data_IF_746457606644
#
_entry.id   IF_746457606644
#
_cell.length_a   1.000
_cell.length_b   1.000
_cell.length_c   1.000
_cell.angle_alpha   90.00
_cell.angle_beta   90.00
_cell.angle_gamma   90.00
#
_symmetry.space_group_name_H-M   'P 1'
#
loop_
_entity.id
_entity.type
_entity.pdbx_description
1 polymer ?
#
# COMPACT_ATOMS: atom_id res chain seq x y z
N UNK A 1 -9.09 11.86 -12.56
CA UNK A 1 -10.98 11.52 -12.73
C UNK A 1 -11.47 12.51 -11.56
N UNK A 2 -13.00 12.14 -11.94
CA UNK A 2 -13.88 13.41 -11.33
C UNK A 2 -14.18 13.05 -9.89
N UNK A 3 -13.11 11.80 -9.18
CA UNK A 3 -13.34 11.23 -7.81
C UNK A 3 -12.24 10.82 -7.44
N UNK A 4 -10.91 11.75 -7.50
CA UNK A 4 -9.70 11.46 -6.90
C UNK A 4 -9.56 10.67 -5.90
N UNK A 5 -8.65 8.98 -5.72
CA UNK A 5 -8.26 8.53 -4.41
C UNK A 5 -6.86 9.36 -4.06
N UNK A 6 -6.23 9.98 -4.85
CA UNK A 6 -5.05 10.90 -3.85
C UNK A 6 -5.10 12.29 -4.19
N UNK A 7 -4.26 13.01 -3.65
CA UNK A 7 -4.50 14.69 -3.48
C UNK A 7 -3.04 15.15 -3.24
N UNK A 8 -2.96 16.19 -3.87
CA UNK A 8 -1.71 17.28 -3.62
C UNK A 8 -1.97 17.73 -2.37
N UNK A 9 -0.97 17.39 -1.34
CA UNK A 9 -1.53 18.23 -0.03
C UNK A 9 -0.76 19.67 -0.18
N UNK A 10 0.73 19.33 -0.23
CA UNK A 10 1.92 20.51 -0.57
C UNK A 10 3.06 20.14 -1.96
N UNK A 11 3.44 21.18 -2.74
CA UNK A 11 4.72 20.50 -3.19
C UNK A 11 5.52 22.09 -2.91
N UNK A 12 7.03 21.56 -3.39
CA UNK A 12 7.81 22.82 -3.19
C UNK A 12 8.01 23.49 -4.14
N UNK A 13 8.02 25.21 -3.93
CA UNK A 13 8.20 26.16 -5.53
C UNK A 13 9.68 26.14 -6.05
N UNK A 14 9.65 24.67 -6.67
CA UNK A 14 11.08 24.87 -7.75
C UNK A 14 10.52 24.56 -9.03
N UNK A 15 11.14 24.97 -9.75
CA UNK A 15 10.84 24.54 -10.86
C UNK A 15 11.38 23.17 -11.49
N UNK A 16 10.65 22.45 -11.10
CA UNK A 16 10.54 21.29 -11.54
C UNK A 16 9.28 20.91 -12.57
N UNK A 17 9.64 19.68 -13.97
CA UNK A 17 8.62 19.78 -14.63
C UNK A 17 7.79 19.08 -14.66
N UNK A 18 7.28 17.82 -13.33
CA UNK A 18 6.69 16.88 -12.96
C UNK A 18 6.06 17.04 -11.47
N UNK A 19 4.41 16.61 -11.76
CA UNK A 19 3.54 16.92 -10.97
C UNK A 19 3.90 15.80 -9.72
N UNK A 20 4.92 14.99 -9.44
CA UNK A 20 5.29 14.17 -8.97
C UNK A 20 6.84 13.93 -8.07
N UNK A 21 7.43 15.49 -8.76
CA UNK A 21 8.63 16.36 -8.20
C UNK A 21 8.99 16.14 -6.54
N UNK A 22 10.32 16.39 -6.46
CA UNK A 22 11.14 15.95 -5.05
C UNK A 22 10.37 16.91 -3.93
N UNK A 23 9.71 16.33 -3.30
CA UNK A 23 9.30 17.14 -1.96
C UNK A 23 8.19 17.25 -2.15
N UNK A 24 7.28 16.64 -3.42
CA UNK A 24 5.79 16.34 -3.50
C UNK A 24 5.02 15.70 -2.71
N UNK A 25 4.23 15.83 -1.65
CA UNK A 25 3.11 15.61 -0.17
C UNK A 25 2.18 14.81 -1.13
N UNK A 26 1.40 13.84 -0.96
CA UNK A 26 0.24 13.27 -0.70
C UNK A 26 -0.87 13.00 -0.03
N UNK A 27 -2.14 12.63 0.09
CA UNK A 27 -2.38 12.63 0.83
C UNK A 27 -3.59 11.40 -0.07
N UNK A 28 -3.22 9.89 0.71
CA UNK A 28 -4.40 8.86 0.05
C UNK A 28 -5.21 8.44 0.67
N UNK A 29 -6.16 8.00 -0.14
CA UNK A 29 -7.65 7.37 0.12
C UNK A 29 -7.79 5.94 -0.70
N UNK A 30 -7.55 4.96 -0.80
CA UNK A 30 -7.13 4.50 -1.90
C UNK A 30 -7.90 3.11 -1.46
N UNK A 31 -9.03 2.45 -2.57
CA UNK A 31 -10.00 1.35 -2.34
C UNK A 31 -9.37 0.52 -2.72
N UNK A 32 -9.62 -0.90 -1.71
CA UNK A 32 -8.64 -1.91 -1.96
C UNK A 32 -9.74 -3.54 -2.23
N UNK A 33 -9.27 -3.72 -3.50
CA UNK A 33 -10.48 -4.59 -4.33
C UNK A 33 -9.95 -6.24 -4.14
N UNK A 34 -10.68 -7.16 -3.98
CA UNK A 34 -9.98 -8.68 -4.37
C UNK A 34 -9.37 -9.01 -5.22
N UNK A 35 -9.40 -8.03 -6.73
CA UNK A 35 -8.98 -8.07 -7.68
C UNK A 35 -8.87 -7.01 -8.55
N UNK A 36 -8.00 -6.98 -9.74
CA UNK A 36 -7.98 -5.60 -10.41
C UNK A 36 -8.71 -5.09 -11.30
N UNK A 37 -10.11 -5.99 -11.53
CA UNK A 37 -10.86 -5.20 -12.65
C UNK A 37 -12.11 -4.12 -11.70
N UNK A 38 -12.39 -3.47 -12.44
CA UNK A 38 -13.17 -2.33 -11.51
C UNK A 38 -14.31 -2.23 -11.27
N UNK A 39 -14.84 -4.15 -11.57
CA UNK A 39 -16.11 -4.70 -10.89
C UNK A 39 -15.73 -5.11 -9.53
N UNK A 40 -14.64 -5.52 -9.36
CA UNK A 40 -13.98 -6.19 -8.27
C UNK A 40 -14.54 -6.02 -7.06
N UNK A 41 -15.16 -7.05 -6.05
CA UNK A 41 -15.62 -6.84 -4.64
C UNK A 41 -14.26 -5.56 -4.00
N UNK A 42 -15.05 -4.95 -3.55
CA UNK A 42 -14.65 -4.03 -2.22
C UNK A 42 -14.30 -4.39 -1.01
N UNK A 43 -13.30 -5.00 -0.40
CA UNK A 43 -12.75 -5.03 0.93
C UNK A 43 -12.48 -4.17 2.15
N UNK A 44 -12.14 -2.95 1.69
CA UNK A 44 -11.69 -2.16 2.45
C UNK A 44 -10.66 -0.94 1.60
N UNK A 45 -10.06 -0.10 2.29
CA UNK A 45 -9.15 1.09 1.75
C UNK A 45 -7.73 1.25 2.41
N UNK A 46 -6.90 1.93 1.60
CA UNK A 46 -5.35 1.98 2.34
C UNK A 46 -5.69 3.81 2.67
N UNK A 47 -5.35 4.31 3.70
CA UNK A 47 -5.41 5.84 4.13
C UNK A 47 -3.93 6.28 4.21
N UNK A 48 -3.82 7.27 3.80
CA UNK A 48 -2.14 7.64 4.39
C UNK A 48 -1.59 8.58 4.03
N UNK A 49 -0.30 8.59 3.71
CA UNK A 49 0.50 10.09 3.02
C UNK A 49 1.81 9.16 2.55
N UNK A 50 1.95 9.58 1.21
CA UNK A 50 3.66 9.54 1.46
C UNK A 50 4.15 11.19 0.13
N UNK A 51 5.71 10.88 0.09
CA UNK A 51 5.84 12.00 0.08
C UNK A 51 7.00 11.28 -1.34
N UNK A 52 7.00 12.31 -2.48
CA UNK A 52 8.33 11.97 -3.13
C UNK A 52 9.59 12.55 -2.90
N UNK A 53 10.58 11.18 -3.12
CA UNK A 53 11.70 11.77 -2.39
C UNK A 53 13.08 11.72 -3.06
N UNK A 54 12.86 11.54 -4.23
CA UNK A 54 13.96 11.29 -5.07
C UNK A 54 14.24 12.50 -5.36
N UNK A 55 15.35 12.93 -5.69
CA UNK A 55 16.17 14.32 -6.32
C UNK A 55 16.15 14.20 -8.11
N UNK A 56 16.69 12.62 -8.10
CA UNK A 56 16.81 12.41 -9.45
C UNK A 56 15.27 12.29 -10.33
N UNK A 57 15.22 13.54 -11.00
CA UNK A 57 13.80 13.15 -11.77
C UNK A 57 13.47 12.21 -12.64
N UNK A 58 14.62 11.87 -13.21
CA UNK A 58 13.85 10.21 -13.75
C UNK A 58 13.68 8.78 -13.21
N UNK A 59 13.67 9.28 -11.71
CA UNK A 59 13.27 8.23 -10.81
C UNK A 59 12.37 8.74 -9.29
N UNK A 60 10.90 8.06 -9.84
CA UNK A 60 9.85 8.31 -8.57
C UNK A 60 10.04 7.44 -7.32
N UNK A 61 10.77 7.90 -6.43
CA UNK A 61 11.12 7.15 -5.23
C UNK A 61 9.87 7.50 -3.98
N UNK A 62 9.19 6.86 -3.39
CA UNK A 62 8.03 7.22 -2.19
C UNK A 62 8.49 6.92 -1.37
N UNK A 63 8.46 7.82 -0.02
CA UNK A 63 8.05 6.89 1.48
C UNK A 63 7.04 7.63 1.79
N UNK A 64 6.42 6.18 2.68
CA UNK A 64 4.87 6.33 2.36
C UNK A 64 4.81 5.48 3.56
N UNK A 65 3.75 6.67 4.67
CA UNK A 65 2.93 5.05 5.43
C UNK A 65 0.95 4.92 5.33
N UNK A 66 0.88 3.72 5.00
CA UNK A 66 -0.28 3.62 5.04
C UNK A 66 -0.87 2.65 5.66
N UNK A 67 -2.12 3.11 6.20
CA UNK A 67 -3.07 2.42 6.91
C UNK A 67 -4.21 1.28 5.96
N UNK A 68 -4.04 -0.09 6.17
CA UNK A 68 -4.62 -0.85 5.38
C UNK A 68 -6.00 -1.40 5.79
N UNK A 69 -7.22 -1.20 6.25
CA UNK A 69 -7.83 -1.21 6.59
C UNK A 69 -9.14 -2.00 6.06
N UNK A 70 -9.55 -2.72 6.77
CA UNK A 70 -10.41 -4.00 6.18
C UNK A 70 -11.70 -3.58 6.38
N UNK A 71 -13.08 -3.75 5.91
CA UNK A 71 -14.35 -3.06 5.97
C UNK A 71 -15.22 -4.50 5.95
N UNK A 72 -14.84 -5.54 5.27
CA UNK A 72 -15.45 -7.04 4.52
C UNK A 72 -14.58 -8.08 4.74
N UNK A 73 -15.57 -8.52 4.61
CA UNK A 73 -14.43 -10.65 4.82
C UNK A 73 -13.63 -11.05 6.58
N UNK A 74 -13.61 -11.88 6.60
CA UNK A 74 -12.70 -12.25 7.54
C UNK A 74 -11.60 -11.68 8.45
N UNK A 75 -11.30 -10.23 7.67
CA UNK A 75 -10.80 -8.85 8.81
C UNK A 75 -11.36 -8.07 9.07
N UNK A 76 -12.87 -8.20 8.73
CA UNK A 76 -13.15 -6.42 9.06
C UNK A 76 -13.20 -6.18 10.46
N UNK A 77 -12.81 -4.59 10.44
CA UNK A 77 -12.09 -4.16 11.53
C UNK A 77 -11.15 -4.36 11.92
N UNK A 78 -10.38 -5.37 11.19
CA UNK A 78 -8.77 -5.55 11.39
C UNK A 78 -8.39 -3.85 10.29
N UNK A 79 -6.76 -4.02 10.89
CA UNK A 79 -5.93 -3.43 9.63
C UNK A 79 -4.50 -3.54 9.91
N UNK A 80 -3.66 -3.34 8.83
CA UNK A 80 -2.47 -3.29 9.20
C UNK A 80 -1.81 -2.02 8.30
N UNK A 81 -0.43 -1.48 9.43
CA UNK A 81 0.14 -0.34 8.78
C UNK A 81 1.29 -0.44 8.10
N UNK A 82 1.81 -0.02 7.21
CA UNK A 82 3.05 -0.06 6.69
C UNK A 82 3.99 1.55 6.78
N UNK A 83 5.21 1.18 6.56
CA UNK A 83 6.18 2.62 6.59
C UNK A 83 7.02 1.96 6.02
N UNK A 84 7.54 2.62 4.82
CA UNK A 84 8.78 2.07 4.00
C UNK A 84 9.21 3.75 2.99
N UNK A 85 10.27 3.00 2.07
CA UNK A 85 10.71 3.84 0.89
C UNK A 85 10.72 2.81 -0.35
N UNK A 86 10.11 3.26 -1.28
CA UNK A 86 10.25 2.45 -2.37
C UNK A 86 10.38 3.05 -3.88
N UNK A 87 10.82 2.45 -4.96
CA UNK A 87 11.60 2.86 -5.81
C UNK A 87 10.67 2.50 -7.39
N UNK A 88 10.31 3.56 -8.37
CA UNK A 88 9.21 3.16 -9.29
C UNK A 88 10.71 2.23 -10.25
N UNK A 89 11.52 2.27 -9.83
CA UNK A 89 12.23 1.12 -10.72
C UNK A 89 12.35 0.26 -10.50
N UNK A 90 12.25 -0.61 -9.48
CA UNK A 90 12.33 -2.03 -8.79
C UNK A 90 10.21 -2.43 -9.11
N UNK A 91 10.37 -3.57 -10.09
CA UNK A 91 9.71 -4.33 -11.03
C UNK A 91 8.46 -4.86 -9.57
N UNK A 92 9.42 -5.40 -8.60
CA UNK A 92 8.48 -5.65 -7.11
C UNK A 92 9.26 -4.39 -6.03
N UNK A 93 8.12 -3.51 -5.30
CA UNK A 93 8.68 -2.92 -4.23
C UNK A 93 7.90 -3.75 -2.89
N UNK A 94 9.12 -3.33 -2.01
CA UNK A 94 8.99 -4.27 -0.69
C UNK A 94 8.49 -2.98 0.05
N UNK A 95 7.75 -2.81 1.40
CA UNK A 95 6.86 -2.07 2.39
C UNK A 95 6.86 -3.01 3.54
N UNK A 96 7.65 -2.26 4.75
CA UNK A 96 7.80 -2.93 6.09
C UNK A 96 6.61 -2.58 6.43
N UNK A 97 5.93 -3.73 7.08
CA UNK A 97 4.35 -3.53 7.85
C UNK A 97 5.34 -3.74 9.60
N UNK A 98 4.83 -2.23 10.05
CA UNK A 98 5.32 -2.30 11.07
C UNK A 98 4.39 -2.30 12.38
N UNK A 99 3.19 -2.44 12.38
CA UNK A 99 2.15 -2.98 13.76
C UNK A 99 0.71 -3.36 12.82
N UNK A 100 -0.45 -3.22 13.54
CA UNK A 100 -1.54 -3.45 12.96
C UNK A 100 -2.94 -3.22 14.39
N UNK A 101 -3.82 -3.32 14.04
CA UNK A 101 -5.38 -3.43 14.81
C UNK A 101 -6.12 -4.77 14.36
N UNK A 102 -7.00 -5.08 15.93
CA UNK A 102 -7.88 -5.97 15.29
C UNK A 102 -7.15 -7.69 15.23
N UNK A 103 -7.71 -8.30 14.28
CA UNK A 103 -6.30 -9.26 13.75
C UNK A 103 -4.70 -9.45 13.86
N UNK A 104 -4.38 -8.54 13.04
CA UNK A 104 -2.77 -8.10 12.75
C UNK A 104 -2.51 -7.26 13.97
N UNK A 105 -3.09 -7.40 15.27
CA UNK A 105 -2.48 -6.78 16.43
C UNK A 105 -0.95 -7.05 16.58
N UNK A 106 -0.04 -6.21 16.77
CA UNK A 106 1.70 -7.11 16.83
C UNK A 106 2.46 -7.06 15.77
N UNK A 107 1.33 -7.38 14.62
CA UNK A 107 1.91 -7.92 13.34
C UNK A 107 3.17 -6.53 13.01
N UNK A 108 3.94 -7.73 11.94
CA UNK A 108 5.08 -7.52 12.24
C UNK A 108 5.81 -8.25 10.27
N UNK A 109 6.33 -7.73 9.71
CA UNK A 109 6.55 -8.14 8.49
C UNK A 109 6.74 -7.57 7.31
N UNK A 110 5.87 -7.69 6.02
CA UNK A 110 6.56 -7.07 5.15
C UNK A 110 5.43 -7.26 3.38
N UNK A 111 4.61 -6.03 2.68
CA UNK A 111 4.35 -6.42 1.66
C UNK A 111 5.11 -6.31 0.19
N UNK A 112 4.69 -6.99 -0.34
CA UNK A 112 5.04 -6.71 -2.01
C UNK A 112 4.08 -6.23 -3.02
N UNK A 113 4.51 -5.35 -3.64
CA UNK A 113 3.67 -4.15 -4.58
C UNK A 113 4.24 -4.67 -5.95
N UNK A 114 3.42 -4.48 -6.91
CA UNK A 114 3.61 -4.62 -8.37
C UNK A 114 2.73 -4.19 -9.38
N UNK A 115 3.10 -3.40 -10.14
CA UNK A 115 1.85 -2.83 -10.99
C UNK A 115 1.30 -3.81 -12.02
N UNK A 116 0.48 -3.52 -11.95
CA UNK A 116 -0.95 -4.39 -13.20
C UNK A 116 -1.15 -3.56 -13.86
N UNK A 117 -1.61 -2.32 -13.64
CA UNK A 117 -2.42 -1.53 -14.51
C UNK A 117 -1.27 0.06 -14.42
N UNK A 118 -0.77 0.44 -14.96
CA UNK A 118 -0.96 1.98 -15.12
C UNK A 118 -1.00 2.74 -16.30
N UNK A 119 -1.38 4.17 -16.22
CA UNK A 119 -2.04 5.01 -16.72
C UNK A 119 -1.13 6.25 -16.89
N UNK A 120 0.13 6.64 -16.98
CA UNK A 120 0.60 7.91 -16.31
C UNK A 120 0.44 9.39 -17.10
N UNK A 121 -0.80 9.75 -18.11
CA UNK A 121 -0.95 10.45 -18.41
C UNK A 121 -2.52 11.07 -17.55
N UNK A 122 -3.55 10.11 -17.24
CA UNK A 122 -3.91 10.18 -15.64
C UNK A 122 -3.73 10.20 -14.45
N UNK A 123 -2.61 9.68 -14.49
CA UNK A 123 -1.85 8.96 -12.51
C UNK A 123 -2.40 7.89 -12.56
N UNK A 124 -3.66 7.12 -13.12
CA UNK A 124 -4.13 6.03 -12.77
C UNK A 124 -3.14 4.81 -12.32
N UNK A 125 -3.28 4.12 -11.52
CA UNK A 125 -1.99 3.13 -11.39
C UNK A 125 -2.99 1.91 -10.20
N UNK A 126 -3.17 0.35 -10.91
CA UNK A 126 -3.50 -0.64 -10.15
C UNK A 126 -2.24 -1.56 -9.65
N UNK A 127 -2.08 -1.54 -8.55
CA UNK A 127 -1.36 -2.40 -7.50
C UNK A 127 -1.79 -3.21 -7.12
N UNK A 128 -0.97 -4.63 -7.61
CA UNK A 128 -1.46 -5.91 -6.83
C UNK A 128 -0.52 -6.04 -5.49
N UNK A 129 -0.63 -6.37 -4.35
CA UNK A 129 0.42 -6.18 -2.99
C UNK A 129 -0.33 -7.47 -2.73
N UNK A 130 0.82 -8.45 -2.34
CA UNK A 130 1.15 -9.40 -1.16
C UNK A 130 1.34 -9.07 0.03
N UNK A 131 0.94 -9.41 1.28
CA UNK A 131 1.37 -8.90 2.14
C UNK A 131 1.56 -10.26 3.62
N UNK A 132 2.87 -10.11 3.99
CA UNK A 132 3.66 -11.48 4.53
C UNK A 132 3.48 -10.88 6.37
N UNK A 133 2.65 -11.56 7.39
CA UNK A 133 3.39 -11.07 8.41
C UNK A 133 3.37 -12.33 9.40
N UNK A 134 4.67 -12.13 10.06
CA UNK A 134 5.04 -13.00 11.40
C UNK A 134 3.50 -13.26 12.29
N UNK A 135 3.47 -14.40 13.06
CA UNK A 135 2.90 -14.61 13.81
C UNK A 135 3.52 -13.54 15.35
N UNK A 136 2.51 -12.50 15.91
CA UNK A 136 2.64 -12.15 16.95
C UNK A 136 2.46 -13.13 17.89
N UNK A 137 3.91 -13.27 18.54
CA UNK A 137 4.02 -14.46 19.82
C UNK A 137 3.21 -13.98 20.54
N UNK A 138 1.96 -14.57 21.34
CA UNK A 138 0.92 -14.77 22.39
C UNK A 138 1.34 -16.34 22.72
N UNK A 139 1.93 -16.88 23.10
CA UNK A 139 1.44 -18.24 23.94
C UNK A 139 -0.01 -18.32 24.38
N UNK A 140 -0.91 -19.35 24.09
CA UNK A 140 -0.89 -20.35 24.69
C UNK A 140 -2.17 -21.12 24.44
N UNK A 141 -1.99 -22.84 24.03
CA UNK A 141 -2.46 -23.92 23.26
C UNK A 141 -2.92 -24.03 22.07
N UNK A 142 -2.30 -25.04 21.24
CA UNK A 142 -2.55 -26.23 20.75
C UNK A 142 -2.30 -25.70 18.96
N UNK A 143 -1.54 -26.63 18.39
CA UNK A 143 -1.61 -27.31 17.39
C UNK A 143 -1.92 -27.26 16.23
N UNK A 144 -1.28 -26.51 15.14
CA UNK A 144 -1.09 -27.42 13.26
C UNK A 144 -0.02 -26.47 13.03
N UNK A 145 1.00 -26.91 12.37
CA UNK A 145 2.09 -26.54 12.03
C UNK A 145 1.28 -26.97 10.54
N UNK A 146 1.06 -26.39 9.20
CA UNK A 146 1.39 -26.38 7.66
C UNK A 146 2.43 -25.70 7.50
N UNK A 147 3.65 -26.30 6.67
CA UNK A 147 4.56 -25.73 6.18
C UNK A 147 5.20 -24.56 5.37
N UNK A 148 4.20 -23.88 4.75
CA UNK A 148 4.39 -22.34 3.84
C UNK A 148 4.20 -21.16 4.45
N UNK A 149 3.40 -21.04 6.34
CA UNK A 149 3.36 -19.89 6.95
C UNK A 149 3.09 -18.52 6.46
N UNK A 150 3.04 -18.58 4.88
CA UNK A 150 2.41 -17.18 4.32
C UNK A 150 0.60 -17.16 4.26
N UNK A 151 0.14 -16.08 4.67
CA UNK A 151 -1.00 -15.46 4.32
C UNK A 151 -1.14 -14.89 2.80
N UNK A 152 -1.52 -15.51 1.45
CA UNK A 152 -1.55 -14.89 0.71
C UNK A 152 -2.86 -14.12 0.22
N UNK A 153 -2.86 -12.66 0.55
CA UNK A 153 -3.71 -11.64 0.18
C UNK A 153 -3.15 -11.30 -1.03
N UNK A 154 -3.85 -10.86 -2.10
CA UNK A 154 -3.87 -10.26 -3.53
C UNK A 154 -5.38 -9.30 -3.23
N UNK A 155 -4.31 -7.80 -3.65
CA UNK A 155 -5.07 -6.98 -3.56
C UNK A 155 -5.15 -5.98 -4.60
N UNK A 156 -5.82 -4.84 -5.73
CA UNK A 156 -5.24 -3.93 -6.07
C UNK A 156 -5.74 -2.33 -5.74
N UNK A 157 -5.10 -1.58 -5.60
CA UNK A 157 -5.36 -0.63 -5.64
C UNK A 157 -5.77 0.63 -6.81
N UNK A 158 -6.64 1.59 -6.72
CA UNK A 158 -6.45 2.48 -7.84
C UNK A 158 -5.95 3.81 -7.20
N UNK A 159 -4.96 4.39 -7.88
CA UNK A 159 -4.15 6.09 -7.49
C UNK A 159 -5.12 6.61 -8.42
#
# INVERSE_FOLDING_TARGET
GENPSAVVIARPNITQPSSFGFGTLFAINDPLTVGPAPTSTLIGNAQGLYVSSSRDPAVFTTVMYADFAFTSGRFNGSSFSLISRSSSSDAIREFAIVGGRGAFRMAQGFALTQINFANMTTGDVILECNVFTGEGSHAWWRHFIDSTGGDHLVWSTKW
#
